data_IF_298511323160
#
_entry.id   IF_298511323160
#
_cell.length_a   1.000
_cell.length_b   1.000
_cell.length_c   1.000
_cell.angle_alpha   90.00
_cell.angle_beta   90.00
_cell.angle_gamma   90.00
#
_symmetry.space_group_name_H-M   'P 1'
#
loop_
_entity.id
_entity.type
_entity.pdbx_description
1 polymer ?
#
# COMPACT_ATOMS: atom_id res chain seq x y z
N UNK A 1 87.32 27.94 -3.09
CA UNK A 1 86.17 28.36 -2.30
C UNK A 1 85.10 27.63 -2.56
N UNK A 2 84.74 26.28 -1.63
CA UNK A 2 84.18 24.99 -1.91
C UNK A 2 82.37 25.27 -1.98
N UNK A 3 81.78 25.24 -2.76
CA UNK A 3 79.97 24.95 -2.96
C UNK A 3 79.74 23.81 -2.33
N UNK A 4 79.09 23.97 -1.43
CA UNK A 4 78.57 22.59 -0.24
C UNK A 4 76.91 22.34 -1.32
N UNK A 5 77.36 21.17 -1.53
CA UNK A 5 76.14 20.47 -2.27
C UNK A 5 75.09 20.14 -1.08
N UNK A 6 73.79 20.63 -0.92
CA UNK A 6 72.96 19.78 0.39
C UNK A 6 71.85 19.04 -0.62
N UNK A 7 72.43 17.93 -0.60
CA UNK A 7 71.53 16.50 -0.73
C UNK A 7 70.33 16.78 -0.03
N UNK A 8 69.24 16.67 -0.31
CA UNK A 8 68.05 16.81 -0.06
C UNK A 8 67.45 15.36 0.71
N UNK A 9 67.33 15.12 2.04
CA UNK A 9 66.82 13.97 2.33
C UNK A 9 65.46 13.07 1.62
N UNK A 10 65.68 11.92 0.95
CA UNK A 10 64.29 11.33 -0.03
C UNK A 10 63.22 10.87 1.40
N UNK A 11 62.21 10.81 1.64
CA UNK A 11 61.43 10.43 2.45
C UNK A 11 61.71 9.58 2.27
N UNK A 12 61.59 8.32 3.43
CA UNK A 12 61.09 6.84 2.75
C UNK A 12 59.88 6.58 2.85
N UNK A 13 59.20 6.23 1.83
CA UNK A 13 57.70 5.76 1.79
C UNK A 13 57.84 4.55 2.73
N UNK A 14 57.23 4.91 4.11
CA UNK A 14 57.40 3.60 5.13
C UNK A 14 56.05 3.23 4.62
N UNK A 15 56.41 1.40 4.58
CA UNK A 15 55.59 0.56 3.70
C UNK A 15 54.41 -0.15 4.34
N UNK A 16 53.40 1.20 4.64
CA UNK A 16 51.62 0.84 5.17
C UNK A 16 51.20 0.94 4.05
N UNK A 17 51.04 0.77 2.78
CA UNK A 17 50.12 0.93 2.00
C UNK A 17 49.61 -0.52 2.12
N UNK A 18 50.02 -1.66 2.24
CA UNK A 18 49.24 -3.36 1.98
C UNK A 18 48.36 -2.89 3.49
N UNK A 19 48.33 -2.63 4.53
CA UNK A 19 47.21 -2.08 5.79
C UNK A 19 46.66 -1.09 5.43
N UNK A 20 46.93 -0.30 5.05
CA UNK A 20 45.79 0.85 4.70
C UNK A 20 44.72 1.03 3.81
N UNK A 21 45.92 -0.06 2.38
CA UNK A 21 44.53 -0.91 1.68
C UNK A 21 43.36 -1.72 2.28
N UNK A 22 44.02 -2.56 2.89
CA UNK A 22 42.84 -3.15 3.29
C UNK A 22 42.10 -2.61 4.73
N UNK A 23 42.61 -1.57 5.12
CA UNK A 23 41.49 -1.07 6.32
C UNK A 23 40.36 -0.01 5.64
N UNK A 24 40.93 0.18 4.32
CA UNK A 24 40.16 1.11 3.27
C UNK A 24 38.86 0.20 2.65
N UNK A 25 39.35 -0.96 2.28
CA UNK A 25 38.67 -1.90 1.49
C UNK A 25 37.42 -2.83 2.56
N UNK A 26 38.23 -2.53 3.95
CA UNK A 26 37.12 -3.14 5.18
C UNK A 26 36.25 -2.08 5.51
N UNK A 27 36.21 -1.19 5.25
CA UNK A 27 35.42 -0.08 5.82
C UNK A 27 34.67 0.44 4.42
N UNK A 28 34.96 0.23 3.19
CA UNK A 28 34.18 -0.01 2.15
C UNK A 28 33.21 -0.91 2.13
N UNK A 29 33.74 -2.34 2.75
CA UNK A 29 32.59 -3.60 2.18
C UNK A 29 31.94 -3.16 3.66
N UNK A 30 31.90 -2.99 4.62
CA UNK A 30 31.10 -2.25 5.68
C UNK A 30 29.99 -1.45 4.99
N UNK A 31 30.37 -0.26 4.65
CA UNK A 31 29.87 0.90 3.90
C UNK A 31 28.87 0.77 2.92
N UNK A 32 29.13 -0.17 2.13
CA UNK A 32 27.96 -1.06 0.85
C UNK A 32 27.01 -1.95 1.99
N UNK A 33 27.40 -2.58 2.70
CA UNK A 33 26.55 -3.69 3.25
C UNK A 33 25.84 -2.72 3.92
N UNK A 34 25.94 -1.63 4.47
CA UNK A 34 24.77 -0.56 5.45
C UNK A 34 23.80 0.23 4.19
N UNK A 35 24.35 0.34 2.87
CA UNK A 35 23.52 0.91 1.77
C UNK A 35 22.49 -0.49 1.47
N UNK A 36 22.76 -1.36 1.31
CA UNK A 36 21.71 -2.25 0.68
C UNK A 36 20.83 -3.12 2.09
N UNK A 37 21.21 -2.89 3.13
CA UNK A 37 20.34 -3.06 4.09
C UNK A 37 18.95 -1.52 3.90
N UNK A 38 19.44 -0.40 3.79
CA UNK A 38 18.66 0.90 3.49
C UNK A 38 17.66 0.45 2.11
N UNK A 39 18.21 0.01 1.01
CA UNK A 39 17.65 -0.36 0.01
C UNK A 39 16.27 -1.16 0.63
N UNK A 40 16.72 -2.67 0.77
CA UNK A 40 15.66 -3.09 1.15
C UNK A 40 14.05 -2.54 2.08
N UNK A 41 14.70 -1.65 2.64
CA UNK A 41 13.78 -1.12 3.51
C UNK A 41 13.07 -0.16 3.01
N UNK A 42 13.75 0.42 2.23
CA UNK A 42 12.92 1.70 1.07
C UNK A 42 12.17 1.10 0.07
N UNK A 43 12.21 -0.05 -0.52
CA UNK A 43 11.91 -1.16 -0.95
C UNK A 43 10.49 -1.13 -0.48
N UNK A 44 10.45 -1.89 0.65
CA UNK A 44 9.25 -2.50 1.74
C UNK A 44 8.24 -1.53 1.68
N UNK A 45 8.80 -0.11 2.28
CA UNK A 45 8.04 1.31 2.53
C UNK A 45 7.21 1.81 1.07
N UNK A 46 7.84 1.52 -0.11
CA UNK A 46 7.51 1.66 -1.10
C UNK A 46 6.24 1.51 -1.87
N UNK A 47 5.99 -0.12 -1.86
CA UNK A 47 4.88 -0.96 -1.55
C UNK A 47 4.11 -0.80 -1.17
N UNK A 48 4.45 -0.78 0.04
CA UNK A 48 3.04 -0.53 1.64
C UNK A 48 2.81 0.61 1.13
N UNK A 49 3.53 2.07 1.06
CA UNK A 49 2.63 3.31 0.22
C UNK A 49 2.30 3.07 -0.99
N UNK A 50 2.49 2.63 -1.75
CA UNK A 50 1.79 2.30 -3.14
C UNK A 50 0.32 1.51 -2.75
N UNK A 51 0.84 0.43 -1.78
CA UNK A 51 -0.74 -0.34 -1.96
C UNK A 51 -1.68 0.30 -1.07
N UNK A 52 -1.49 1.08 0.14
CA UNK A 52 -2.17 2.22 0.53
C UNK A 52 -2.68 3.08 -0.25
N UNK A 53 -2.19 3.70 -1.60
CA UNK A 53 -2.27 4.56 -1.91
C UNK A 53 -3.79 3.98 -3.33
N UNK A 54 -3.69 3.00 -3.47
CA UNK A 54 -4.23 2.04 -4.22
C UNK A 54 -5.89 1.70 -3.88
N UNK A 55 -5.90 1.42 -2.27
CA UNK A 55 -6.61 1.31 -1.51
C UNK A 55 -7.50 2.66 -0.98
N UNK A 56 -6.94 3.60 -0.71
CA UNK A 56 -7.90 4.90 -0.68
C UNK A 56 -8.19 5.22 -2.29
N UNK A 57 -7.85 4.71 -3.63
CA UNK A 57 -8.67 5.08 -4.74
C UNK A 57 -9.80 4.06 -4.88
N UNK A 58 -9.72 2.90 -4.15
CA UNK A 58 -10.16 1.97 -4.25
C UNK A 58 -11.76 2.49 -3.12
N UNK A 59 -11.11 2.84 -2.19
CA UNK A 59 -12.01 3.64 -1.39
C UNK A 59 -12.86 4.86 -1.87
N UNK A 60 -12.38 5.77 -2.26
CA UNK A 60 -12.88 6.95 -3.22
C UNK A 60 -13.77 6.14 -4.15
N UNK A 61 -13.77 5.39 -4.94
CA UNK A 61 -14.56 4.67 -6.13
C UNK A 61 -15.28 4.93 -5.82
N UNK A 62 -15.56 3.62 -4.25
CA UNK A 62 -17.24 3.23 -4.00
C UNK A 62 -17.87 4.30 -3.11
N UNK A 63 -17.05 5.62 -2.98
CA UNK A 63 -17.97 6.47 -2.41
C UNK A 63 -18.84 7.61 -2.96
N UNK A 64 -17.04 7.65 -4.83
CA UNK A 64 -18.34 8.32 -5.31
C UNK A 64 -19.66 7.59 -6.26
N UNK A 65 -19.25 6.01 -6.09
CA UNK A 65 -20.96 5.49 -6.30
C UNK A 65 -21.86 5.13 -5.37
N UNK A 66 -21.74 5.17 -4.31
CA UNK A 66 -22.60 5.78 -3.57
C UNK A 66 -23.54 7.25 -3.68
N UNK A 67 -22.38 7.83 -3.83
CA UNK A 67 -22.96 9.38 -3.80
C UNK A 67 -23.53 9.82 -4.85
N UNK A 68 -23.23 8.79 -6.29
CA UNK A 68 -23.98 8.87 -7.80
C UNK A 68 -25.54 8.13 -7.90
N UNK A 69 -25.76 7.15 -6.70
CA UNK A 69 -26.59 6.17 -6.95
C UNK A 69 -27.95 6.76 -6.22
N UNK A 70 -27.78 7.40 -4.75
CA UNK A 70 -28.18 7.93 -3.66
C UNK A 70 -29.07 8.88 -4.24
N UNK A 71 -30.24 9.39 -4.03
CA UNK A 71 -31.55 10.09 -3.72
C UNK A 71 -30.92 11.14 -2.66
N UNK A 72 -30.28 11.98 -2.73
CA UNK A 72 -29.90 12.92 -1.53
C UNK A 72 -31.10 13.48 -0.59
N UNK A 73 -32.02 13.44 -1.62
CA UNK A 73 -33.33 14.08 -0.57
C UNK A 73 -34.42 12.65 -0.86
N UNK A 74 -34.32 11.75 -0.41
CA UNK A 74 -35.37 10.72 0.19
C UNK A 74 -34.17 10.05 1.63
N UNK A 75 -34.64 10.20 2.48
CA UNK A 75 -34.23 9.53 3.89
C UNK A 75 -34.19 8.00 3.97
N UNK A 76 -35.18 7.45 2.71
CA UNK A 76 -35.38 5.87 2.48
C UNK A 76 -34.22 5.21 1.88
N UNK A 77 -33.65 5.97 1.34
CA UNK A 77 -33.05 5.20 0.05
C UNK A 77 -31.31 5.45 0.54
N UNK A 78 -30.62 5.36 1.41
CA UNK A 78 -29.49 6.03 2.03
C UNK A 78 -28.88 4.70 2.58
N UNK A 79 -29.44 3.44 2.74
CA UNK A 79 -28.86 2.47 3.34
C UNK A 79 -28.38 1.29 2.03
N UNK A 80 -28.86 1.54 0.78
CA UNK A 80 -28.82 0.83 -0.44
C UNK A 80 -27.74 0.23 -0.30
N UNK A 81 -26.14 1.04 -0.18
CA UNK A 81 -24.94 0.03 -0.02
C UNK A 81 -24.24 -0.91 1.33
N UNK A 82 -25.66 -0.61 2.07
CA UNK A 82 -25.21 -1.37 3.68
C UNK A 82 -25.29 -3.01 3.13
N UNK A 83 -24.03 -3.44 4.18
CA UNK A 83 -24.26 -4.99 4.44
C UNK A 83 -23.11 -5.63 2.97
N UNK A 84 -22.42 -4.33 2.27
CA UNK A 84 -21.69 -5.21 1.41
C UNK A 84 -20.05 -5.84 1.81
N UNK A 85 -20.08 -6.77 1.42
CA UNK A 85 -18.60 -7.40 1.79
C UNK A 85 -18.41 -8.31 0.71
N UNK A 86 -16.81 -7.79 -0.15
CA UNK A 86 -17.15 -8.27 -1.45
C UNK A 86 -16.45 -9.82 -1.25
N UNK A 87 -16.02 -10.45 -0.04
CA UNK A 87 -15.95 -12.23 0.28
C UNK A 87 -17.08 -12.70 -0.10
N UNK A 88 -18.18 -12.22 0.31
CA UNK A 88 -19.45 -13.11 0.10
C UNK A 88 -20.13 -12.88 -1.41
N UNK A 89 -19.28 -13.21 -2.15
CA UNK A 89 -19.14 -13.82 -3.57
C UNK A 89 -20.28 -12.63 -4.23
N UNK A 90 -19.95 -11.78 -4.73
CA UNK A 90 -20.38 -10.52 -5.73
C UNK A 90 -20.24 -11.54 -6.79
N UNK A 91 -21.11 -11.39 -7.67
CA UNK A 91 -21.37 -11.86 -9.31
C UNK A 91 -22.37 -10.80 -10.14
N UNK A 92 -21.65 -10.33 -11.25
CA UNK A 92 -21.66 -10.44 -12.80
C UNK A 92 -23.40 -10.06 -12.98
N UNK A 93 -24.35 -8.76 -12.97
CA UNK A 93 -25.69 -8.91 -13.35
C UNK A 93 -25.72 -9.42 -14.86
N UNK A 94 -24.45 -9.07 -15.51
CA UNK A 94 -24.97 -8.93 -17.38
C UNK A 94 -25.74 -7.72 -17.45
N UNK A 95 -25.67 -6.92 -16.63
CA UNK A 95 -26.54 -5.40 -17.15
C UNK A 95 -25.59 -4.38 -17.60
N UNK A 96 -24.51 -4.15 -17.28
CA UNK A 96 -23.46 -3.43 -17.55
C UNK A 96 -23.53 -2.60 -19.49
N UNK A 97 -23.71 -3.47 -19.88
CA UNK A 97 -23.72 -3.70 -21.52
C UNK A 97 -25.34 -3.12 -21.83
N UNK A 98 -26.29 -3.46 -21.31
CA UNK A 98 -27.72 -3.32 -21.76
C UNK A 98 -28.54 -1.98 -21.29
N UNK A 99 -28.09 -1.95 -19.91
CA UNK A 99 -28.92 -1.03 -18.84
C UNK A 99 -29.29 -1.92 -18.05
N UNK A 100 -28.72 -1.01 -16.53
CA UNK A 100 -29.29 -1.88 -15.31
C UNK A 100 -30.75 -1.64 -14.98
N UNK A 101 -31.49 -1.87 -14.13
CA UNK A 101 -32.46 -1.74 -13.25
C UNK A 101 -31.41 -1.39 -11.83
N UNK A 102 -32.62 -0.72 -11.34
CA UNK A 102 -31.84 0.35 -9.80
C UNK A 102 -31.43 -0.93 -9.03
N UNK A 103 -31.97 -1.94 -8.85
CA UNK A 103 -31.55 -2.91 -7.97
C UNK A 103 -30.15 -3.80 -8.51
N UNK A 104 -29.71 -4.16 -9.84
CA UNK A 104 -29.09 -4.67 -10.87
C UNK A 104 -27.58 -4.07 -10.98
N UNK A 105 -27.87 -2.06 -10.45
CA UNK A 105 -27.05 -1.40 -11.02
C UNK A 105 -25.75 -1.64 -9.24
N UNK A 106 -26.74 -1.89 -8.11
CA UNK A 106 -25.73 -1.74 -6.87
C UNK A 106 -24.94 -3.09 -6.94
N UNK A 107 -25.59 -4.29 -7.44
CA UNK A 107 -24.86 -5.63 -7.86
C UNK A 107 -23.62 -5.63 -8.60
N UNK A 108 -24.07 -4.46 -10.05
CA UNK A 108 -22.86 -4.62 -10.44
C UNK A 108 -22.04 -3.78 -10.39
N UNK A 109 -22.35 -2.58 -9.25
CA UNK A 109 -21.21 -2.19 -8.62
C UNK A 109 -20.25 -2.71 -7.33
N UNK A 110 -20.90 -3.45 -6.78
CA UNK A 110 -20.52 -4.03 -5.92
C UNK A 110 -19.32 -5.52 -6.05
N UNK A 111 -20.04 -6.28 -7.46
CA UNK A 111 -18.92 -7.18 -8.27
C UNK A 111 -17.93 -6.53 -9.20
N UNK A 112 -17.81 -4.96 -9.67
CA UNK A 112 -16.73 -3.99 -10.26
C UNK A 112 -15.88 -3.95 -9.06
N UNK A 113 -16.31 -3.62 -8.25
CA UNK A 113 -15.68 -2.69 -6.99
C UNK A 113 -14.75 -4.14 -6.43
N UNK A 114 -15.61 -5.35 -6.11
CA UNK A 114 -15.12 -6.68 -5.94
C UNK A 114 -13.72 -6.86 -6.76
N UNK A 115 -14.10 -7.12 -8.11
CA UNK A 115 -12.77 -7.29 -9.37
C UNK A 115 -12.08 -6.55 -9.31
N UNK A 116 -11.29 -5.18 -9.42
CA UNK A 116 -11.25 -4.53 -8.90
C UNK A 116 -9.99 -4.16 -7.55
N UNK A 117 -10.62 -4.21 -6.31
CA UNK A 117 -10.19 -4.56 -4.72
C UNK A 117 -8.93 -6.12 -5.28
N UNK A 118 -9.72 -7.05 -5.92
CA UNK A 118 -8.91 -8.53 -6.00
C UNK A 118 -7.93 -8.19 -7.17
N UNK A 119 -7.56 -7.80 -7.87
CA UNK A 119 -6.60 -7.32 -9.10
C UNK A 119 -5.62 -6.27 -8.59
N UNK A 120 -5.75 -5.03 -7.67
CA UNK A 120 -5.12 -4.36 -7.85
C UNK A 120 -4.43 -4.71 -6.18
N UNK A 121 -5.48 -5.24 -5.05
CA UNK A 121 -4.60 -5.41 -3.69
C UNK A 121 -4.58 -7.00 -3.51
N UNK A 122 -3.30 -7.47 -2.96
CA UNK A 122 -3.15 -8.79 -2.34
C UNK A 122 -3.52 -9.23 -1.62
N UNK A 123 -4.54 -10.12 -1.47
CA UNK A 123 -5.93 -10.68 -0.20
C UNK A 123 -6.90 -9.51 -0.41
N UNK A 124 -7.21 -8.79 -1.07
CA UNK A 124 -8.13 -7.78 -1.74
C UNK A 124 -9.50 -7.79 -1.13
N UNK A 125 -9.99 -7.19 0.57
CA UNK A 125 -11.29 -7.23 0.33
C UNK A 125 -11.71 -5.95 1.02
N UNK A 126 -12.97 -5.33 0.45
CA UNK A 126 -14.01 -4.24 0.67
C UNK A 126 -15.56 -4.64 1.30
N UNK A 127 -15.68 -3.75 2.20
CA UNK A 127 -16.13 -3.89 3.02
C UNK A 127 -17.46 -2.84 3.29
N UNK A 128 -18.57 -2.26 3.45
CA UNK A 128 -19.48 -1.00 3.48
C UNK A 128 -20.65 -1.46 4.02
N UNK A 129 -20.65 -0.71 5.75
CA UNK A 129 -21.60 -0.45 6.38
C UNK A 129 -22.17 0.53 6.77
N UNK A 130 -23.71 0.79 6.63
CA UNK A 130 -24.29 2.32 7.02
C UNK A 130 -24.62 2.35 8.61
N UNK A 131 -24.21 3.14 9.35
CA UNK A 131 -24.21 3.71 10.64
C UNK A 131 -24.81 4.55 10.73
N UNK A 132 -26.24 4.58 11.42
CA UNK A 132 -26.51 6.13 12.21
C UNK A 132 -26.55 7.36 11.24
N UNK A 133 -27.09 7.53 9.81
CA UNK A 133 -26.87 8.38 8.58
C UNK A 133 -24.99 8.18 8.10
N UNK A 134 -24.34 7.30 8.12
CA UNK A 134 -23.25 7.27 7.92
C UNK A 134 -22.33 6.02 7.21
N UNK A 135 -22.07 6.02 6.19
CA UNK A 135 -21.24 5.26 5.73
C UNK A 135 -20.09 5.04 6.19
N UNK A 136 -19.50 3.61 7.04
CA UNK A 136 -18.24 3.77 7.29
C UNK A 136 -17.55 2.40 6.06
N UNK A 137 -16.74 3.06 5.39
CA UNK A 137 -16.44 2.48 3.98
C UNK A 137 -14.66 1.83 4.39
N UNK A 138 -14.63 0.11 4.74
CA UNK A 138 -13.65 -0.22 5.16
C UNK A 138 -12.53 -1.15 3.73
N UNK A 139 -11.25 -0.72 3.23
CA UNK A 139 -10.63 -1.39 1.87
C UNK A 139 -9.67 -2.29 3.13
N UNK A 140 -9.11 -3.24 2.82
CA UNK A 140 -8.06 -4.29 3.24
C UNK A 140 -7.42 -5.02 2.22
N UNK A 141 -6.34 -5.19 3.18
CA UNK A 141 -5.24 -6.12 2.46
C UNK A 141 -4.31 -6.40 2.29
N UNK A 142 -3.39 -7.96 2.26
CA UNK A 142 -2.47 -8.33 3.13
C UNK A 142 -1.43 -7.49 2.69
N UNK A 143 -0.89 -6.06 3.64
CA UNK A 143 0.61 -6.08 3.06
C UNK A 143 1.67 -6.37 3.02
N UNK A 144 1.79 -7.40 3.70
CA UNK A 144 3.10 -8.40 4.19
C UNK A 144 3.04 -9.63 3.55
N UNK A 145 1.94 -9.96 3.14
CA UNK A 145 1.96 -11.25 2.18
C UNK A 145 1.90 -12.41 2.92
N UNK A 146 1.54 -12.09 4.18
CA UNK A 146 1.29 -13.32 5.60
C UNK A 146 0.53 -14.54 5.24
N UNK A 147 -0.97 -14.22 4.15
CA UNK A 147 -1.95 -15.14 4.44
C UNK A 147 -2.81 -15.07 5.63
N UNK A 148 -2.90 -13.93 6.28
CA UNK A 148 -3.70 -13.18 6.95
C UNK A 148 -5.13 -13.15 6.71
N UNK A 149 -6.08 -13.26 7.15
CA UNK A 149 -7.77 -13.31 5.82
C UNK A 149 -8.57 -12.42 7.67
N UNK A 150 -7.82 -12.01 8.99
CA UNK A 150 -8.89 -11.13 9.86
C UNK A 150 -9.43 -9.70 9.16
N UNK A 151 -10.46 -9.24 10.03
CA UNK A 151 -10.78 -8.08 9.44
C UNK A 151 -11.03 -7.17 10.28
N UNK A 152 -9.99 -7.82 11.71
CA UNK A 152 -10.46 -6.89 12.63
C UNK A 152 -9.45 -5.62 12.82
N UNK A 153 -9.04 -4.73 12.02
CA UNK A 153 -8.03 -4.08 11.89
C UNK A 153 -7.43 -4.08 13.07
N UNK A 154 -6.90 -4.56 13.62
CA UNK A 154 -5.80 -4.34 14.90
C UNK A 154 -4.45 -3.87 14.56
N UNK A 155 -4.37 -3.90 13.64
CA UNK A 155 -2.67 -3.33 13.30
C UNK A 155 -1.44 -4.78 13.54
N UNK A 156 -2.20 -5.98 13.80
CA UNK A 156 -1.29 -6.99 13.64
C UNK A 156 -1.31 -7.93 12.71
N UNK A 157 -0.33 -7.63 11.41
CA UNK A 157 -0.11 -8.18 10.30
C UNK A 157 -0.58 -9.70 9.88
N UNK A 158 -0.15 -10.33 11.27
CA UNK A 158 -0.24 -12.05 11.34
C UNK A 158 -1.49 -12.83 11.24
N UNK A 159 -2.19 -11.64 11.57
CA UNK A 159 -3.85 -12.18 11.98
C UNK A 159 -4.82 -11.00 10.83
N UNK A 160 -4.94 -9.82 11.31
CA UNK A 160 -5.45 -9.01 10.29
C UNK A 160 -4.83 -8.29 9.16
N UNK A 161 -5.89 -8.27 8.38
CA UNK A 161 -5.53 -7.16 7.03
C UNK A 161 -4.61 -5.81 7.60
N UNK A 162 -4.24 -5.49 6.74
CA UNK A 162 -4.05 -4.19 7.11
C UNK A 162 -5.40 -3.53 5.89
N UNK A 163 -5.61 -2.42 7.35
CA UNK A 163 -7.28 -1.20 6.47
C UNK A 163 -6.67 -0.14 6.64
N UNK A 164 -7.35 0.42 5.27
CA UNK A 164 -8.01 1.80 5.35
C UNK A 164 -9.42 2.12 5.35
N UNK A 165 -9.69 3.42 6.27
CA UNK A 165 -11.03 3.55 6.98
C UNK A 165 -11.67 4.99 6.46
N UNK A 166 -12.56 5.09 5.90
CA UNK A 166 -13.16 6.24 5.16
C UNK A 166 -14.89 6.47 5.84
N UNK A 167 -14.81 7.32 6.19
CA UNK A 167 -16.96 7.55 7.07
C UNK A 167 -17.07 8.36 6.04
N UNK A 168 -18.23 8.12 4.81
CA UNK A 168 -18.84 8.88 4.31
C UNK A 168 -20.33 9.58 5.16
N UNK A 169 -20.20 11.20 5.58
CA UNK A 169 -21.63 11.54 5.81
C UNK A 169 -22.49 11.73 5.07
N UNK A 170 -24.01 11.67 5.27
CA UNK A 170 -24.81 12.26 4.38
C UNK A 170 -25.59 13.30 4.73
#
# INVERSE_FOLDING_TARGET
MSIANRLSPRASHAGSTMIETLVALLILAVGLLSIQAMQLVSLRTNTSSYLRTEAQLLAEDITDRILAYEDITDPADNDDYDGIDTDNGAADPGCGVVGCTQAQQLALDTFEWKTEIESRLPGGRGTVVFNAGAYDLTVMWDNDKTGANGTGCSGNTDVDLTCYTVQLNL
#
